data_IF_181105635104
#
_entry.id   IF_181105635104
#
_cell.length_a   1.000
_cell.length_b   1.000
_cell.length_c   1.000
_cell.angle_alpha   90.00
_cell.angle_beta   90.00
_cell.angle_gamma   90.00
#
_symmetry.space_group_name_H-M   'P 1'
#
loop_
_entity.id
_entity.type
_entity.pdbx_description
1 polymer ?
#
# COMPACT_ATOMS: atom_id res chain seq x y z
N UNK A 1 -25.43 -18.68 7.14
CA UNK A 1 -24.45 -18.69 8.01
C UNK A 1 -23.73 -17.49 8.36
N UNK A 2 -23.13 -17.21 9.41
CA UNK A 2 -22.42 -15.89 9.26
C UNK A 2 -20.65 -15.95 9.13
N UNK A 3 -20.40 -15.53 8.10
CA UNK A 3 -19.30 -15.70 7.41
C UNK A 3 -18.59 -14.66 8.16
N UNK A 4 -17.74 -15.36 9.27
CA UNK A 4 -16.72 -14.53 9.77
C UNK A 4 -15.93 -14.46 8.69
N UNK A 5 -15.24 -12.43 9.21
CA UNK A 5 -14.83 -11.81 8.39
C UNK A 5 -13.16 -12.98 8.96
N UNK A 6 -12.19 -13.48 8.13
CA UNK A 6 -10.93 -14.44 8.65
C UNK A 6 -9.80 -13.22 9.07
N UNK A 7 -9.83 -13.62 10.71
CA UNK A 7 -8.56 -12.33 10.86
C UNK A 7 -7.20 -12.63 10.27
N UNK A 8 -6.36 -11.83 10.22
CA UNK A 8 -5.22 -11.78 9.54
C UNK A 8 -4.61 -10.70 9.54
N UNK A 9 -3.04 -10.96 9.65
CA UNK A 9 -2.16 -9.47 9.30
C UNK A 9 -1.43 -9.56 7.96
N UNK A 10 -1.65 -8.13 7.75
CA UNK A 10 -1.05 -7.86 6.52
C UNK A 10 0.89 -7.48 6.49
N UNK A 11 1.21 -8.10 5.61
CA UNK A 11 3.03 -7.90 5.80
C UNK A 11 3.18 -7.16 4.63
N UNK A 12 3.73 -6.01 4.80
CA UNK A 12 4.01 -5.15 3.28
C UNK A 12 6.03 -4.97 3.25
N UNK A 13 6.59 -5.86 2.51
CA UNK A 13 7.80 -5.64 2.59
C UNK A 13 8.30 -4.53 1.53
N UNK A 14 10.00 -4.67 1.72
CA UNK A 14 10.68 -3.09 1.28
C UNK A 14 10.45 -3.77 -0.27
N UNK A 15 11.33 -2.61 -1.22
CA UNK A 15 11.22 -2.98 -2.51
C UNK A 15 11.26 -1.51 -3.13
N UNK A 16 11.03 -0.10 -3.06
CA UNK A 16 11.33 0.78 -3.08
C UNK A 16 9.56 1.53 -4.56
N UNK A 17 9.95 1.45 -5.60
CA UNK A 17 8.40 1.16 -6.97
C UNK A 17 8.30 0.56 -7.18
N UNK A 18 8.16 -0.98 -6.27
CA UNK A 18 7.70 -2.01 -6.58
C UNK A 18 6.57 -2.27 -5.27
N UNK A 19 6.76 -0.94 -4.62
CA UNK A 19 5.58 -0.73 -3.65
C UNK A 19 4.13 -0.53 -4.36
N UNK A 20 3.87 0.01 -5.62
CA UNK A 20 2.86 -0.09 -6.20
C UNK A 20 2.12 -1.01 -6.23
N UNK A 21 2.47 -2.49 -6.44
CA UNK A 21 2.14 -3.42 -6.53
C UNK A 21 1.14 -3.69 -5.09
N UNK A 22 1.92 -3.65 -4.46
CA UNK A 22 1.24 -3.83 -2.95
C UNK A 22 -0.05 -3.07 -2.90
N UNK A 23 -0.63 -1.68 -3.38
CA UNK A 23 -1.58 -0.83 -3.51
C UNK A 23 -2.69 -1.54 -4.13
N UNK A 24 -1.89 -1.92 -5.18
CA UNK A 24 -3.40 -3.33 -5.97
C UNK A 24 -3.68 -3.99 -5.52
N UNK A 25 -3.25 -4.97 -4.65
CA UNK A 25 -3.21 -6.13 -3.85
C UNK A 25 -4.31 -5.13 -2.67
N UNK A 26 -4.09 -4.58 -1.94
CA UNK A 26 -4.62 -3.94 -0.98
C UNK A 26 -5.92 -3.58 -1.80
N UNK A 27 -6.10 -2.93 -3.17
CA UNK A 27 -6.86 -2.56 -3.64
C UNK A 27 -8.18 -3.62 -3.69
N UNK A 28 -7.39 -4.57 -4.01
CA UNK A 28 -8.26 -6.46 -4.34
C UNK A 28 -8.99 -6.77 -2.99
N UNK A 29 -8.24 -6.48 -2.05
CA UNK A 29 -8.15 -7.01 -0.35
C UNK A 29 -9.60 -6.21 0.03
N UNK A 30 -9.70 -4.95 -0.31
CA UNK A 30 -10.97 -3.74 0.03
C UNK A 30 -12.07 -4.13 -1.32
N UNK A 31 -11.87 -4.17 -2.42
CA UNK A 31 -13.02 -4.76 -2.74
C UNK A 31 -13.89 -6.15 -2.49
N UNK A 32 -13.43 -6.84 -2.39
CA UNK A 32 -13.81 -8.36 -1.33
C UNK A 32 -14.30 -8.16 0.03
N UNK A 33 -14.20 -6.60 0.81
CA UNK A 33 -14.02 -6.68 1.84
C UNK A 33 -13.38 -7.07 3.62
N UNK A 34 -12.24 -7.95 2.72
CA UNK A 34 -11.75 -8.65 3.35
C UNK A 34 -10.09 -7.19 3.89
N UNK A 35 -10.25 -6.95 5.38
CA UNK A 35 -9.80 -6.25 5.84
C UNK A 35 -8.56 -6.69 7.02
N UNK A 36 -7.10 -6.08 7.12
CA UNK A 36 -6.01 -6.84 7.79
C UNK A 36 -6.65 -6.20 9.21
N UNK A 37 -6.20 -6.81 10.27
CA UNK A 37 -6.28 -6.03 11.94
C UNK A 37 -5.17 -5.44 12.23
N UNK A 38 -3.90 -5.85 11.55
CA UNK A 38 -2.25 -5.55 11.60
C UNK A 38 -1.70 -5.31 10.88
N UNK A 39 -1.50 -4.20 10.18
CA UNK A 39 -0.15 -4.40 9.47
C UNK A 39 1.37 -3.82 9.98
N UNK A 40 1.97 -4.49 9.23
CA UNK A 40 3.20 -4.55 9.20
C UNK A 40 4.28 -4.43 8.07
N UNK A 41 5.33 -3.61 8.28
CA UNK A 41 5.65 -2.67 7.32
C UNK A 41 7.29 -2.48 7.13
N UNK A 42 8.08 -2.53 5.77
CA UNK A 42 9.57 -2.13 6.02
C UNK A 42 9.48 -1.46 4.46
N UNK A 43 10.57 -0.28 4.68
CA UNK A 43 10.83 1.16 3.77
C UNK A 43 9.64 1.26 3.71
N UNK A 44 9.41 1.28 2.03
CA UNK A 44 8.20 1.32 0.88
C UNK A 44 6.75 0.80 1.30
N UNK A 45 7.29 -0.86 1.97
CA UNK A 45 5.85 -1.14 2.70
C UNK A 45 5.48 -0.29 3.98
N UNK A 46 6.53 0.27 4.43
CA UNK A 46 6.16 1.22 6.14
C UNK A 46 5.30 2.31 5.40
N UNK A 47 5.74 2.85 4.52
CA UNK A 47 5.26 3.92 4.10
C UNK A 47 3.62 3.80 3.03
N UNK A 48 3.46 2.84 2.64
CA UNK A 48 1.84 2.15 2.24
C UNK A 48 1.32 1.84 3.33
N UNK A 49 1.68 1.23 4.42
CA UNK A 49 1.37 0.52 5.49
C UNK A 49 0.74 1.76 6.70
N UNK A 50 1.42 2.85 6.72
CA UNK A 50 1.42 4.23 7.43
C UNK A 50 -0.05 4.50 6.87
N UNK A 51 0.06 5.20 5.57
CA UNK A 51 -1.17 5.61 4.61
C UNK A 51 -2.95 4.92 4.96
N UNK A 52 -2.53 3.27 4.89
CA UNK A 52 -3.41 2.17 4.87
C UNK A 52 -4.20 2.65 7.10
N UNK A 53 -3.12 2.73 7.82
CA UNK A 53 -3.46 2.40 9.55
C UNK A 53 -3.28 3.97 9.67
N UNK A 54 -3.34 5.04 9.16
CA UNK A 54 -3.68 5.94 9.72
C UNK A 54 -5.14 6.55 8.76
N UNK A 55 -6.02 6.20 8.35
CA UNK A 55 -7.10 6.30 7.49
C UNK A 55 -8.24 5.76 8.75
N UNK A 56 -9.92 6.28 8.45
CA UNK A 56 -10.63 5.90 9.45
C UNK A 56 -11.28 4.42 8.81
N UNK A 57 -11.36 4.04 7.56
CA UNK A 57 -11.25 3.05 6.86
C UNK A 57 -9.98 2.41 6.37
N UNK A 58 -10.10 1.01 6.03
CA UNK A 58 -9.16 0.34 4.94
C UNK A 58 -9.60 0.94 3.88
N UNK A 59 -11.07 0.55 3.33
CA UNK A 59 -11.09 0.91 1.97
C UNK A 59 -10.85 2.64 1.65
N UNK A 60 -10.61 3.24 2.47
CA UNK A 60 -10.54 4.68 2.46
C UNK A 60 -8.95 5.24 2.37
N UNK A 61 -8.37 4.05 3.17
CA UNK A 61 -6.61 4.10 3.14
C UNK A 61 -6.41 3.57 1.97
N UNK A 62 -6.75 2.79 0.89
CA UNK A 62 -6.41 2.24 -0.16
C UNK A 62 -6.71 2.76 -1.11
N UNK A 63 -8.13 3.83 -1.42
CA UNK A 63 -8.44 4.88 -1.77
C UNK A 63 -6.98 6.11 -2.05
N UNK A 64 -6.87 6.53 -0.72
CA UNK A 64 -5.88 7.37 -0.52
C UNK A 64 -4.03 6.61 -1.38
N UNK A 65 -4.16 5.69 -0.81
CA UNK A 65 -2.76 4.67 -0.92
C UNK A 65 -2.81 5.13 -2.73
N UNK A 66 -3.95 4.55 -3.37
CA UNK A 66 -3.86 4.36 -4.81
C UNK A 66 -3.49 5.67 -5.76
N UNK A 67 -4.48 6.91 -5.30
CA UNK A 67 -4.35 8.10 -5.60
C UNK A 67 -2.63 8.51 -5.63
N UNK A 68 -1.31 8.01 -4.32
CA UNK A 68 -0.61 8.69 -4.03
C UNK A 68 0.52 7.52 -4.91
N UNK A 69 0.25 6.60 -5.42
CA UNK A 69 0.88 5.58 -6.14
C UNK A 69 0.60 6.46 -7.65
N UNK A 70 -0.35 6.58 -8.51
CA UNK A 70 -0.99 7.13 -9.29
C UNK A 70 -0.10 8.21 -9.32
N UNK A 71 -0.24 9.60 -8.94
CA UNK A 71 0.89 10.55 -8.77
C UNK A 71 2.23 10.35 -8.62
N UNK A 72 2.40 9.60 -8.20
CA UNK A 72 4.07 9.41 -8.32
C UNK A 72 4.56 8.84 -9.10
N UNK A 73 3.23 7.81 -10.18
CA UNK A 73 3.96 7.61 -11.76
C UNK A 73 3.76 8.41 -12.21
N UNK A 74 3.12 9.60 -12.23
CA UNK A 74 3.10 10.46 -13.19
C UNK A 74 4.48 11.58 -13.08
N UNK A 75 4.81 11.37 -11.68
CA UNK A 75 6.31 12.63 -11.75
C UNK A 75 7.54 11.71 -11.66
N UNK A 76 8.28 12.35 -12.51
CA UNK A 76 9.87 11.86 -12.48
C UNK A 76 10.53 12.21 -11.17
N UNK A 77 10.38 11.26 -9.58
CA UNK A 77 10.62 11.04 -8.66
C UNK A 77 11.91 10.40 -8.36
N UNK A 78 12.76 9.79 -9.22
CA UNK A 78 14.26 9.21 -9.52
C UNK A 78 15.08 10.05 -10.78
N UNK A 79 15.94 10.56 -10.11
CA UNK A 79 16.88 11.45 -11.29
C UNK A 79 17.73 10.22 -10.87
N UNK A 80 18.23 10.41 -12.54
CA UNK A 80 19.81 9.13 -13.10
C UNK A 80 21.02 10.35 -11.93
N UNK A 81 21.88 9.43 -11.48
CA UNK A 81 23.11 10.33 -10.97
C UNK A 81 23.81 10.32 -12.24
N UNK A 82 24.25 11.61 -13.10
CA UNK A 82 24.69 11.81 -14.04
C UNK A 82 26.25 11.99 -13.87
N UNK A 83 26.79 12.16 -12.47
CA UNK A 83 28.45 12.55 -12.08
C UNK A 83 28.78 11.23 -12.34
N UNK A 84 28.54 10.36 -12.22
CA UNK A 84 29.19 8.84 -11.84
C UNK A 84 29.22 8.06 -13.74
N UNK A 85 29.58 8.68 -14.68
CA UNK A 85 30.13 8.77 -16.45
C UNK A 85 30.96 9.61 -16.52
#
# INVERSE_FOLDING_TARGET
MEHTNPQFGLVLAGGGAKGAYQAGVCKYLAEIRLEPQIIAGTSIGTLNGAVLASSESFAEGVKRLNKLWDQLGQKQVIRPNKSAV
#
